data_IF_021311153342
#
_entry.id   IF_021311153342
#
_cell.length_a   1.000
_cell.length_b   1.000
_cell.length_c   1.000
_cell.angle_alpha   90.00
_cell.angle_beta   90.00
_cell.angle_gamma   90.00
#
_symmetry.space_group_name_H-M   'P 1'
#
loop_
_entity.id
_entity.type
_entity.pdbx_description
1 polymer ?
#
# COMPACT_ATOMS: atom_id res chain seq x y z
N UNK A 1 -2.91 23.52 8.58
CA UNK A 1 -3.77 22.23 8.93
C UNK A 1 -4.83 22.64 9.90
N UNK A 2 -5.83 22.11 9.71
CA UNK A 2 -7.16 22.16 10.54
C UNK A 2 -7.17 21.71 11.94
N UNK A 3 -6.54 22.27 13.02
CA UNK A 3 -5.99 21.91 14.63
C UNK A 3 -7.61 20.90 15.18
N UNK A 4 -6.80 19.66 15.52
CA UNK A 4 -8.15 18.63 15.88
C UNK A 4 -8.69 19.39 16.95
N UNK A 5 -9.76 18.67 16.89
CA UNK A 5 -11.23 19.45 17.99
C UNK A 5 -10.78 18.70 19.13
N UNK A 6 -11.10 19.84 20.50
CA UNK A 6 -10.35 18.78 21.73
C UNK A 6 -11.29 17.62 22.35
N UNK A 7 -12.07 17.02 21.66
CA UNK A 7 -12.53 16.05 22.21
C UNK A 7 -11.87 15.18 21.22
N UNK A 8 -11.56 15.26 19.89
CA UNK A 8 -10.58 14.09 19.23
C UNK A 8 -9.33 13.69 19.83
N UNK A 9 -8.74 14.90 20.30
CA UNK A 9 -7.51 15.15 21.46
C UNK A 9 -7.46 14.20 22.51
N UNK A 10 -8.88 14.19 23.04
CA UNK A 10 -9.34 13.71 24.48
C UNK A 10 -9.25 11.76 23.85
N UNK A 11 -9.88 11.40 22.77
CA UNK A 11 -9.96 10.51 22.63
C UNK A 11 -8.81 9.70 22.11
N UNK A 12 -7.91 10.45 21.30
CA UNK A 12 -6.67 9.43 20.78
C UNK A 12 -5.91 9.44 22.12
N UNK A 13 -5.77 10.56 23.09
CA UNK A 13 -5.00 10.01 24.15
C UNK A 13 -5.59 9.00 24.87
N UNK A 14 -7.11 8.93 24.83
CA UNK A 14 -7.26 7.76 25.56
C UNK A 14 -6.62 6.71 24.95
N UNK A 15 -7.15 6.26 24.03
CA UNK A 15 -6.50 5.37 22.86
C UNK A 15 -4.80 4.92 22.99
N UNK A 16 -4.54 6.10 23.41
CA UNK A 16 -2.36 6.05 23.17
C UNK A 16 -2.14 4.86 24.03
N UNK A 17 -2.73 3.88 24.99
CA UNK A 17 -2.01 2.94 25.55
C UNK A 17 -2.72 1.69 25.09
N UNK A 18 -3.74 1.34 24.26
CA UNK A 18 -4.19 0.29 23.89
C UNK A 18 -3.36 0.50 22.02
N UNK A 19 -2.84 1.42 21.60
CA UNK A 19 -2.28 2.10 20.59
C UNK A 19 -0.89 1.45 20.50
N UNK A 20 -0.35 1.50 21.64
CA UNK A 20 1.31 1.06 22.39
C UNK A 20 1.20 -0.67 22.25
N UNK A 21 0.06 -0.84 23.11
CA UNK A 21 0.41 -2.42 23.15
C UNK A 21 -0.58 -3.18 21.61
N UNK A 22 -0.74 -2.55 20.93
CA UNK A 22 -1.07 -2.83 19.88
C UNK A 22 0.25 -2.82 18.55
N UNK A 23 1.07 -1.30 18.72
CA UNK A 23 2.46 -1.35 18.03
C UNK A 23 3.18 -2.31 18.19
N UNK A 24 3.90 -2.72 19.63
CA UNK A 24 4.01 -3.62 20.49
C UNK A 24 4.07 -4.93 20.26
N UNK A 25 2.89 -5.38 19.98
CA UNK A 25 2.21 -6.71 19.45
C UNK A 25 2.63 -6.82 17.67
N UNK A 26 2.61 -5.76 16.82
CA UNK A 26 2.83 -5.56 15.54
C UNK A 26 3.98 -6.05 15.45
N UNK A 27 5.28 -5.07 15.83
CA UNK A 27 6.59 -5.37 16.11
C UNK A 27 7.02 -6.62 16.19
N UNK A 28 6.47 -7.28 17.09
CA UNK A 28 7.23 -8.07 17.92
C UNK A 28 6.36 -9.69 16.73
N UNK A 29 5.60 -9.37 15.97
CA UNK A 29 5.31 -10.70 15.00
C UNK A 29 5.38 -10.01 13.81
N UNK A 30 5.99 -8.86 13.10
CA UNK A 30 6.20 -8.60 12.16
C UNK A 30 7.15 -9.31 11.48
N UNK A 31 7.58 -9.68 10.33
CA UNK A 31 8.42 -10.64 9.94
C UNK A 31 8.85 -9.85 8.42
N UNK A 32 10.31 -9.30 8.57
CA UNK A 32 11.05 -8.84 7.71
C UNK A 32 10.94 -9.23 6.18
N UNK A 33 10.87 -8.51 5.18
CA UNK A 33 11.21 -8.73 3.95
C UNK A 33 11.69 -7.50 3.16
N UNK A 34 12.27 -7.94 1.88
CA UNK A 34 12.83 -6.75 1.23
C UNK A 34 12.43 -7.00 -0.07
N UNK A 35 12.22 -5.87 -0.89
CA UNK A 35 11.28 -6.26 -2.24
C UNK A 35 12.20 -7.18 -3.54
N UNK A 36 13.49 -6.66 -2.92
CA UNK A 36 14.75 -7.39 -4.18
C UNK A 36 14.95 -8.63 -4.05
N UNK A 37 14.24 -9.23 -2.99
CA UNK A 37 14.45 -10.74 -3.07
C UNK A 37 12.92 -11.44 -3.69
N UNK A 38 11.92 -10.74 -3.80
CA UNK A 38 10.96 -11.23 -4.38
C UNK A 38 10.72 -11.11 -6.48
N UNK A 39 11.45 -9.97 -6.35
CA UNK A 39 11.40 -9.50 -7.85
C UNK A 39 12.39 -10.48 -8.76
N UNK A 40 12.02 -10.78 -9.89
CA UNK A 40 12.83 -11.96 -10.57
C UNK A 40 13.33 -10.81 -11.81
N UNK A 41 14.82 -10.40 -10.84
CA UNK A 41 15.48 -9.59 -11.47
C UNK A 41 16.08 -9.71 -13.31
N UNK A 42 16.10 -11.20 -13.05
CA UNK A 42 17.07 -11.75 -14.49
C UNK A 42 15.93 -11.68 -15.45
N UNK A 43 14.94 -11.22 -15.51
CA UNK A 43 13.92 -11.51 -16.46
C UNK A 43 13.90 -10.00 -17.03
N UNK A 44 14.47 -9.20 -16.33
CA UNK A 44 14.58 -7.69 -17.08
C UNK A 44 15.76 -7.34 -17.78
N UNK A 45 15.36 -6.34 -19.50
CA UNK A 45 16.07 -5.89 -19.98
C UNK A 45 15.96 -4.56 -20.16
N UNK A 46 16.78 -3.70 -21.02
CA UNK A 46 16.93 -2.21 -21.04
C UNK A 46 15.30 -2.44 -21.58
N UNK A 47 14.67 -1.10 -22.11
CA UNK A 47 14.20 -0.51 -22.81
C UNK A 47 14.52 0.52 -24.15
N UNK A 48 14.32 -0.43 -25.31
CA UNK A 48 15.21 0.54 -25.92
C UNK A 48 14.00 1.86 -26.30
N UNK A 49 15.10 2.80 -26.87
CA UNK A 49 14.37 3.88 -27.52
C UNK A 49 13.06 3.98 -28.68
N UNK A 50 12.00 4.10 -28.66
CA UNK A 50 11.07 3.66 -29.36
C UNK A 50 10.38 3.00 -29.43
N UNK A 51 11.02 1.42 -28.41
CA UNK A 51 10.18 0.09 -28.26
C UNK A 51 8.84 0.46 -27.78
N UNK A 52 7.94 0.08 -28.59
CA UNK A 52 6.56 -0.08 -27.68
C UNK A 52 6.28 -1.07 -27.10
N UNK A 53 5.54 -1.16 -25.86
CA UNK A 53 4.81 -2.35 -25.21
C UNK A 53 3.89 -3.08 -25.97
N UNK A 54 4.29 -4.69 -26.35
CA UNK A 54 3.44 -5.19 -26.97
C UNK A 54 2.61 -6.33 -25.23
N UNK A 55 1.34 -6.03 -26.12
CA UNK A 55 0.33 -6.45 -24.86
C UNK A 55 0.07 -8.22 -24.73
N UNK A 56 0.62 -8.71 -25.67
CA UNK A 56 0.78 -9.67 -25.84
C UNK A 56 2.09 -10.41 -25.18
N UNK A 57 3.31 -9.86 -24.86
CA UNK A 57 4.63 -10.35 -24.62
C UNK A 57 4.22 -11.16 -23.16
N UNK A 58 3.12 -10.37 -22.14
CA UNK A 58 2.50 -11.62 -21.28
C UNK A 58 1.06 -12.08 -21.58
N UNK A 59 1.06 -13.30 -21.80
CA UNK A 59 -0.74 -13.68 -21.61
C UNK A 59 -0.96 -14.05 -19.69
N UNK A 60 -1.88 -12.34 -20.03
CA UNK A 60 -2.42 -12.11 -18.86
C UNK A 60 -4.14 -11.91 -18.67
N UNK A 61 -5.03 -12.26 -17.90
CA UNK A 61 -6.84 -11.65 -18.05
C UNK A 61 -6.09 -9.77 -17.94
N UNK A 62 -7.31 -9.61 -19.18
CA UNK A 62 -7.22 -8.06 -18.95
C UNK A 62 -7.66 -7.30 -17.56
N UNK A 63 -8.79 -8.35 -16.75
CA UNK A 63 -9.29 -8.14 -15.61
C UNK A 63 -8.30 -8.19 -14.36
N UNK A 64 -6.95 -8.90 -14.67
CA UNK A 64 -6.46 -9.02 -13.81
C UNK A 64 -5.20 -8.02 -13.90
N UNK A 65 -4.82 -7.50 -15.17
CA UNK A 65 -3.98 -6.66 -15.80
C UNK A 65 -4.14 -5.19 -15.07
N UNK A 66 -5.77 -4.96 -15.21
CA UNK A 66 -6.23 -3.60 -14.84
C UNK A 66 -6.17 -3.83 -13.07
N UNK A 67 -6.68 -4.98 -12.22
CA UNK A 67 -6.23 -4.81 -11.33
C UNK A 67 -4.66 -4.68 -10.57
N UNK A 68 -4.18 -5.11 -11.02
CA UNK A 68 -2.35 -5.05 -10.93
C UNK A 68 -2.52 -3.05 -11.23
N UNK A 69 -2.50 -3.01 -11.97
CA UNK A 69 -2.88 -0.94 -12.34
C UNK A 69 -3.62 -0.66 -11.26
N UNK A 70 -4.30 -0.60 -10.99
CA UNK A 70 -5.29 0.11 -9.71
C UNK A 70 -4.67 -0.51 -8.58
N UNK A 71 -4.08 -1.45 -8.31
CA UNK A 71 -3.67 -1.84 -6.48
C UNK A 71 -2.34 -1.04 -6.45
N UNK A 72 -1.61 -0.62 -7.80
CA UNK A 72 -0.35 -0.29 -7.73
C UNK A 72 -0.18 1.43 -7.74
N UNK A 73 -1.27 1.94 -8.16
CA UNK A 73 -1.54 3.41 -7.71
C UNK A 73 -2.42 3.57 -6.96
N UNK A 74 -3.20 2.73 -6.28
CA UNK A 74 -3.51 3.02 -4.66
C UNK A 74 -2.29 3.07 -3.88
N UNK A 75 -1.15 1.77 -3.87
CA UNK A 75 -0.05 2.05 -3.08
C UNK A 75 0.83 3.46 -3.18
N UNK A 76 0.89 3.51 -4.83
CA UNK A 76 1.83 4.92 -4.50
C UNK A 76 1.16 6.33 -4.38
N UNK A 77 -0.48 6.59 -4.01
CA UNK A 77 -1.13 7.82 -3.47
C UNK A 77 -0.59 7.88 -1.95
N UNK A 78 0.23 6.83 -1.49
CA UNK A 78 1.21 7.00 0.17
C UNK A 78 1.25 8.13 0.64
N UNK A 79 1.55 8.92 -0.29
CA UNK A 79 1.96 10.10 0.47
C UNK A 79 1.00 11.55 1.15
N UNK A 80 -0.43 10.90 0.37
CA UNK A 80 -1.97 11.73 0.70
C UNK A 80 -2.52 11.08 1.81
N UNK A 81 -2.17 9.32 2.09
CA UNK A 81 -2.45 8.44 2.82
C UNK A 81 -2.15 9.37 4.19
N UNK A 82 -0.47 9.12 4.55
CA UNK A 82 0.38 9.13 5.49
C UNK A 82 0.19 10.87 6.09
N UNK A 83 -0.47 11.73 5.10
CA UNK A 83 -0.62 12.97 5.60
C UNK A 83 -2.40 12.73 6.49
N UNK A 84 -3.16 12.49 5.94
CA UNK A 84 -4.80 12.25 6.39
C UNK A 84 -4.28 11.23 7.63
N UNK A 85 -3.35 10.14 8.05
CA UNK A 85 -3.23 9.53 9.33
C UNK A 85 -2.59 10.08 10.06
N UNK A 86 -1.77 10.98 9.81
CA UNK A 86 -0.97 11.70 10.55
C UNK A 86 -1.74 12.89 11.42
N UNK A 87 -2.71 13.64 10.47
CA UNK A 87 -3.65 14.62 11.01
C UNK A 87 -4.52 14.02 11.65
N UNK A 88 -4.60 12.65 11.96
CA UNK A 88 -5.94 12.28 12.82
C UNK A 88 -5.35 11.79 14.06
N UNK A 89 -4.15 11.31 13.87
CA UNK A 89 -3.57 10.68 15.50
C UNK A 89 -2.16 11.57 15.85
N UNK A 90 -1.90 12.23 14.90
CA UNK A 90 -0.41 13.30 15.19
C UNK A 90 0.77 12.37 15.54
N UNK A 91 1.48 13.53 15.54
CA UNK A 91 2.94 13.04 15.30
C UNK A 91 4.00 11.92 16.36
N UNK A 92 3.50 12.45 17.76
CA UNK A 92 4.37 11.70 18.99
C UNK A 92 3.33 10.70 19.27
N UNK A 93 4.01 10.48 20.44
CA UNK A 93 3.58 8.93 21.44
C UNK A 93 3.56 7.42 20.19
N UNK A 94 2.61 6.41 21.04
CA UNK A 94 2.78 5.06 20.10
C UNK A 94 2.21 5.57 19.04
N UNK A 95 1.29 6.57 18.26
CA UNK A 95 0.43 6.75 17.22
C UNK A 95 1.47 7.03 16.21
N UNK A 96 2.00 8.22 16.56
CA UNK A 96 3.11 9.00 15.35
C UNK A 96 4.14 7.31 14.90
N UNK A 97 4.39 6.69 16.12
CA UNK A 97 5.70 5.82 15.85
C UNK A 97 4.95 4.73 14.95
N UNK A 98 3.47 4.30 15.03
CA UNK A 98 2.76 3.32 14.32
C UNK A 98 3.17 4.18 12.94
N UNK A 99 2.38 5.87 12.89
CA UNK A 99 1.73 5.47 11.64
C UNK A 99 3.42 6.32 10.52
N UNK A 100 4.12 6.30 11.20
CA UNK A 100 5.45 6.26 10.73
C UNK A 100 6.00 4.55 9.95
N UNK A 101 5.99 3.76 11.15
CA UNK A 101 6.06 2.49 11.24
C UNK A 101 5.54 2.33 9.83
N UNK A 102 3.94 2.27 9.61
CA UNK A 102 3.12 1.60 8.66
C UNK A 102 3.35 2.54 7.34
N UNK A 103 3.75 3.18 7.39
CA UNK A 103 4.03 4.26 6.18
C UNK A 103 5.48 3.68 5.52
N UNK A 104 6.17 3.31 6.69
CA UNK A 104 7.51 2.85 5.91
C UNK A 104 6.92 1.39 5.27
N UNK A 105 6.16 1.04 6.31
CA UNK A 105 6.01 -0.66 5.51
C UNK A 105 5.27 -0.39 4.14
N UNK A 106 4.12 0.14 4.28
CA UNK A 106 3.71 0.77 3.05
C UNK A 106 4.22 1.06 1.79
N UNK A 107 5.09 1.99 1.88
CA UNK A 107 6.52 2.24 1.10
C UNK A 107 7.15 0.79 -0.19
N UNK A 108 7.54 -0.01 1.37
CA UNK A 108 7.93 -1.62 0.25
C UNK A 108 6.77 -2.28 -0.33
N UNK A 109 5.40 -1.80 -0.40
CA UNK A 109 4.31 -2.60 -1.35
C UNK A 109 4.44 -1.53 -2.75
N UNK A 110 4.62 -0.55 -3.10
CA UNK A 110 4.40 0.05 -4.35
C UNK A 110 5.66 -0.50 -4.98
N UNK A 111 7.15 -0.31 -4.29
CA UNK A 111 8.33 -0.66 -5.15
C UNK A 111 8.15 -2.06 -5.23
N UNK A 112 8.21 -2.96 -4.57
CA UNK A 112 8.11 -4.22 -5.12
C UNK A 112 6.92 -4.29 -6.12
N UNK A 113 5.95 -3.74 -6.13
CA UNK A 113 4.84 -3.81 -7.43
C UNK A 113 5.41 -3.60 -8.55
N UNK A 114 5.95 -2.24 -8.26
CA UNK A 114 6.91 -1.49 -9.40
C UNK A 114 7.86 -2.17 -10.10
N UNK A 115 8.79 -2.81 -9.14
CA UNK A 115 9.92 -3.18 -9.69
C UNK A 115 9.32 -4.54 -10.59
N UNK A 116 8.24 -5.33 -9.81
CA UNK A 116 7.51 -6.83 -10.65
C UNK A 116 7.19 -6.24 -11.66
N UNK A 117 6.31 -5.16 -12.08
CA UNK A 117 5.60 -5.15 -13.22
C UNK A 117 6.57 -4.47 -14.06
N UNK A 118 7.65 -3.78 -13.76
CA UNK A 118 8.58 -3.28 -15.14
C UNK A 118 9.48 -4.13 -15.33
N UNK A 119 10.23 -4.87 -14.78
CA UNK A 119 11.21 -6.20 -15.03
C UNK A 119 10.73 -7.20 -15.57
N UNK A 120 9.23 -7.61 -15.22
CA UNK A 120 8.45 -8.60 -16.02
C UNK A 120 7.69 -8.12 -17.50
N UNK A 121 7.38 -6.92 -17.48
CA UNK A 121 6.70 -6.53 -18.34
C UNK A 121 5.28 -6.74 -18.68
N UNK A 122 5.09 -6.48 -17.44
CA UNK A 122 2.97 -7.03 -17.27
C UNK A 122 2.27 -6.02 -17.39
N UNK A 123 2.90 -4.97 -17.30
CA UNK A 123 1.79 -3.54 -17.81
C UNK A 123 2.73 -2.90 -18.56
N UNK A 124 2.06 -1.92 -19.44
CA UNK A 124 2.80 -0.76 -20.14
C UNK A 124 3.47 0.15 -19.35
N UNK A 125 4.71 0.32 -19.16
CA UNK A 125 5.24 1.01 -18.17
C UNK A 125 5.24 2.29 -18.00
N UNK A 126 4.79 2.84 -19.71
CA UNK A 126 4.62 4.53 -20.24
C UNK A 126 2.98 4.63 -19.66
N UNK A 127 2.45 3.63 -19.59
CA UNK A 127 0.96 4.28 -19.50
C UNK A 127 0.67 4.37 -17.90
N UNK A 128 1.60 2.96 -17.21
CA UNK A 128 1.37 2.92 -15.78
C UNK A 128 1.74 4.25 -15.08
N UNK A 129 2.89 4.96 -15.69
CA UNK A 129 4.28 5.73 -14.88
C UNK A 129 3.11 7.33 -15.33
N UNK A 130 2.49 7.46 -16.60
CA UNK A 130 1.69 8.73 -16.70
C UNK A 130 0.27 8.81 -15.57
N UNK A 131 -0.13 7.46 -15.87
CA UNK A 131 -1.27 7.21 -14.37
C UNK A 131 -1.10 7.04 -13.10
N UNK A 132 0.41 6.89 -12.61
CA UNK A 132 0.99 7.41 -10.87
C UNK A 132 1.29 9.07 -10.99
N UNK A 133 1.24 9.52 -12.17
CA UNK A 133 1.90 11.21 -12.52
C UNK A 133 0.44 11.46 -11.63
N UNK A 134 -0.70 11.22 -12.70
CA UNK A 134 -2.34 11.70 -12.77
C UNK A 134 -2.84 11.40 -10.81
N UNK A 135 -2.42 9.96 -10.73
CA UNK A 135 -2.77 10.13 -8.91
C UNK A 135 -2.43 10.75 -8.14
N UNK A 136 -1.01 10.84 -8.23
CA UNK A 136 -0.18 11.72 -7.05
C UNK A 136 -0.23 12.83 -7.31
N UNK A 137 -0.51 13.28 -8.47
CA UNK A 137 -0.54 14.99 -8.62
C UNK A 137 -2.18 14.94 -8.05
N UNK A 138 -3.06 14.24 -8.54
CA UNK A 138 -4.76 14.37 -7.74
C UNK A 138 -4.67 14.51 -6.45
N UNK A 139 -3.81 13.69 -5.69
CA UNK A 139 -3.93 13.15 -4.08
C UNK A 139 -4.96 12.91 -4.17
N UNK A 140 -5.81 12.45 -4.08
CA UNK A 140 -7.46 12.19 -4.17
C UNK A 140 -7.38 10.64 -2.32
N UNK A 141 -7.82 11.34 -1.03
CA UNK A 141 -7.92 10.37 -0.22
C UNK A 141 -9.14 10.99 0.39
N UNK A 142 -9.58 9.91 1.24
CA UNK A 142 -10.78 10.34 2.01
C UNK A 142 -10.41 11.30 3.18
N UNK A 143 -11.23 12.33 3.06
CA UNK A 143 -11.34 13.27 4.60
C UNK A 143 -11.78 13.35 5.41
N UNK A 144 -11.65 12.02 6.33
CA UNK A 144 -12.59 11.93 7.33
C UNK A 144 -12.57 12.89 8.69
N UNK A 145 -13.94 13.27 9.38
CA UNK A 145 -14.27 14.47 9.90
C UNK A 145 -13.79 14.30 11.17
N UNK A 146 -13.52 13.30 11.68
CA UNK A 146 -13.00 12.99 13.46
C UNK A 146 -12.82 11.64 13.20
N UNK A 147 -11.55 11.17 14.45
CA UNK A 147 -10.59 10.08 14.48
C UNK A 147 -11.42 8.54 14.28
N UNK A 148 -12.58 9.08 15.01
CA UNK A 148 -13.28 7.58 14.94
C UNK A 148 -13.49 6.90 13.56
N UNK A 149 -14.12 7.85 12.67
CA UNK A 149 -14.13 7.95 11.56
C UNK A 149 -13.06 7.34 10.34
N UNK A 150 -11.99 8.05 11.01
CA UNK A 150 -10.44 7.45 10.48
C UNK A 150 -10.50 6.74 10.70
N UNK A 151 -10.36 6.06 12.27
CA UNK A 151 -10.37 4.54 12.42
C UNK A 151 -10.80 3.50 11.52
N UNK A 152 -12.13 3.81 11.60
CA UNK A 152 -13.56 2.54 10.61
C UNK A 152 -12.90 3.18 9.12
N UNK A 153 -12.68 4.15 9.17
CA UNK A 153 -12.40 3.87 7.48
C UNK A 153 -10.89 3.05 6.78
N UNK A 154 -10.05 3.04 7.96
CA UNK A 154 -8.34 2.72 7.50
C UNK A 154 -8.79 1.22 8.44
N UNK A 155 -9.63 0.52 9.01
CA UNK A 155 -9.64 -0.45 9.23
C UNK A 155 -10.20 -1.18 7.86
N UNK A 156 -11.43 -0.83 7.12
CA UNK A 156 -12.19 -0.97 6.37
C UNK A 156 -11.23 -1.32 5.27
N UNK A 157 -10.17 0.14 4.82
CA UNK A 157 -9.39 0.28 3.40
C UNK A 157 -8.26 -0.82 3.77
N UNK A 158 -7.68 -1.01 5.24
CA UNK A 158 -6.72 -2.58 5.05
C UNK A 158 -7.36 -3.85 4.45
N UNK A 159 -8.79 -4.24 4.95
CA UNK A 159 -9.47 -5.48 4.84
C UNK A 159 -9.65 -5.30 3.21
N UNK A 160 -10.23 -4.49 2.60
CA UNK A 160 -10.15 -4.05 1.44
C UNK A 160 -9.09 -4.53 0.46
N UNK A 161 -7.97 -3.66 0.57
CA UNK A 161 -6.31 -3.75 -0.16
C UNK A 161 -6.22 -5.09 0.06
N UNK A 162 -6.32 -6.04 1.58
CA UNK A 162 -6.01 -7.10 1.99
C UNK A 162 -6.33 -8.52 0.75
N UNK A 163 -7.74 -7.97 0.68
CA UNK A 163 -8.36 -9.09 -0.09
C UNK A 163 -7.86 -8.23 -1.82
N UNK A 164 -8.10 -7.38 -2.17
CA UNK A 164 -7.74 -6.83 -3.75
C UNK A 164 -6.24 -8.00 -3.82
N UNK A 165 -5.11 -7.72 -3.10
CA UNK A 165 -3.92 -8.20 -3.67
C UNK A 165 -4.04 -9.52 -3.37
N UNK A 166 -4.85 -10.12 -2.61
CA UNK A 166 -4.57 -11.72 -2.29
C UNK A 166 -5.54 -12.20 -3.28
N UNK A 167 -6.61 -11.66 -3.81
CA UNK A 167 -7.41 -12.30 -5.03
C UNK A 167 -6.90 -12.44 -6.74
N UNK A 168 -6.43 -10.71 -6.43
CA UNK A 168 -5.33 -10.22 -7.77
C UNK A 168 -4.26 -11.43 -7.92
N UNK A 169 -3.57 -11.85 -6.93
CA UNK A 169 -2.40 -13.05 -6.54
C UNK A 169 -3.17 -13.89 -6.75
N UNK A 170 -3.85 -14.42 -6.64
CA UNK A 170 -4.66 -15.95 -7.12
C UNK A 170 -4.53 -16.25 -8.38
N UNK A 171 -4.90 -15.16 -9.05
CA UNK A 171 -4.97 -15.05 -10.66
C UNK A 171 -3.69 -15.08 -11.21
N UNK A 172 -2.50 -14.68 -10.74
CA UNK A 172 -1.40 -14.61 -11.94
C UNK A 172 -1.11 -16.24 -11.77
N UNK A 173 -0.51 -16.37 -12.99
CA UNK A 173 0.16 -17.58 -12.93
C UNK A 173 1.51 -17.76 -12.75
N UNK A 174 2.19 -16.86 -12.77
CA UNK A 174 3.47 -16.37 -12.48
C UNK A 174 3.57 -16.65 -10.81
N UNK A 175 5.20 -17.40 -10.68
CA UNK A 175 4.99 -17.56 -9.08
C UNK A 175 5.25 -16.25 -8.51
N UNK A 176 6.59 -15.59 -9.17
CA UNK A 176 7.14 -13.84 -8.59
C UNK A 176 5.79 -13.22 -8.49
N UNK A 177 4.64 -13.22 -9.50
CA UNK A 177 3.68 -12.22 -8.70
C UNK A 177 3.11 -12.28 -7.70
N UNK A 178 2.56 -13.95 -7.61
CA UNK A 178 1.99 -13.99 -6.31
C UNK A 178 2.18 -14.52 -5.26
N UNK A 179 3.92 -14.45 -5.45
CA UNK A 179 4.74 -14.32 -4.01
C UNK A 179 4.81 -12.63 -3.97
N UNK A 180 4.48 -11.62 -4.52
CA UNK A 180 4.46 -10.61 -4.63
C UNK A 180 3.16 -9.90 -3.53
N UNK A 181 2.02 -10.24 -4.07
CA UNK A 181 1.01 -10.08 -4.15
C UNK A 181 0.54 -10.86 -2.68
N UNK A 182 0.68 -11.91 -2.33
CA UNK A 182 0.86 -12.64 -0.69
C UNK A 182 1.24 -11.93 -0.08
N UNK A 183 2.70 -11.29 -0.90
CA UNK A 183 3.35 -10.39 0.81
C UNK A 183 2.66 -9.13 1.21
N UNK A 184 2.29 -8.40 0.40
CA UNK A 184 1.72 -7.34 0.36
C UNK A 184 0.51 -7.40 1.04
N UNK A 185 -0.24 -8.69 0.42
CA UNK A 185 -1.69 -9.10 1.52
C UNK A 185 -1.60 -9.69 2.64
N UNK A 186 0.01 -9.89 3.35
CA UNK A 186 -0.63 -10.51 4.52
C UNK A 186 0.46 -8.95 5.37
N UNK A 187 0.97 -7.93 5.10
CA UNK A 187 1.18 -6.77 5.71
C UNK A 187 -0.34 -6.13 6.08
N UNK A 188 -0.75 -6.15 4.78
CA UNK A 188 -2.60 -5.66 4.96
C UNK A 188 -3.11 -6.42 6.14
N UNK A 189 -3.22 -7.55 6.16
CA UNK A 189 -3.84 -8.22 7.18
C UNK A 189 -3.21 -7.60 8.15
N UNK A 190 -1.83 -7.18 9.20
CA UNK A 190 -1.54 -7.19 9.99
C UNK A 190 -1.77 -5.78 10.36
N UNK A 191 -1.78 -4.72 9.34
CA UNK A 191 -2.18 -2.99 9.90
C UNK A 191 -3.50 -3.39 10.44
N UNK A 192 -4.54 -4.23 9.28
CA UNK A 192 -6.00 -4.45 9.71
C UNK A 192 -6.17 -5.23 10.81
N UNK A 193 -5.31 -5.68 11.94
CA UNK A 193 -5.27 -5.82 12.98
C UNK A 193 -4.54 -5.03 13.66
N UNK A 194 -3.97 -3.90 13.48
CA UNK A 194 -3.82 -3.04 14.41
C UNK A 194 -5.15 -2.02 14.52
N UNK A 195 -5.60 -1.77 13.31
CA UNK A 195 -7.23 -0.93 13.80
C UNK A 195 -8.17 -1.51 13.76
N UNK A 196 -8.90 -2.87 13.72
CA UNK A 196 -9.80 -3.34 14.23
C UNK A 196 -9.97 -3.34 15.79
#
# INVERSE_FOLDING_TARGET
>A
MQQMAPEQIALVNELEPVAAGLLEKHLATSKEWFPHELVPWSRGRDFEPGEEWDPNEVDLDPAVRSSLFVNLLTEDNLPYYFRTIESMFGRDSAWGTWVRRWTAEEGRHSIVMRDYLTVTRMLDPVALERARMQQVEGGEVPEPDNATDGIVYVTLQELATRIAHHNTGKLIDDKAGYEVMKRVAADENRHHLFYR
#
